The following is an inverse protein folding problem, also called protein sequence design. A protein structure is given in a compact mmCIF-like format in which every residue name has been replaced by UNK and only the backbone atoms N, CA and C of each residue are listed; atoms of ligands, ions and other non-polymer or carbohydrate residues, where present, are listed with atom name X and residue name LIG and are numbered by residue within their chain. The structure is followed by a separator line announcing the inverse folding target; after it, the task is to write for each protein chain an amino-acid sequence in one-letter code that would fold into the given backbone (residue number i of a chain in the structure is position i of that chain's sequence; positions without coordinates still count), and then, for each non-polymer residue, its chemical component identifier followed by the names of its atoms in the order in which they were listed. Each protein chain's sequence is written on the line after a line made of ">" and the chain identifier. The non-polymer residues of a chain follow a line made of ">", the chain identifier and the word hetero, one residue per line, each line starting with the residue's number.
data_IF_534059192657
#
_entry.id   IF_534059192657
#
_cell.length_a   1.000
_cell.length_b   1.000
_cell.length_c   1.000
_cell.angle_alpha   90.00
_cell.angle_beta   90.00
_cell.angle_gamma   90.00
#
_symmetry.space_group_name_H-M   'P 1'
#
loop_
_entity.id
_entity.type
_entity.pdbx_description
1 polymer ?
#
# COMPACT_ATOMS: atom_id res chain seq x y z
N UNK A 1 -11.41 -17.86 -26.92
CA UNK A 1 -10.96 -16.77 -26.97
C UNK A 1 -10.30 -16.21 -25.48
N UNK A 2 -9.27 -15.90 -25.38
CA UNK A 2 -8.40 -15.73 -24.57
C UNK A 2 -8.61 -13.70 -23.99
N UNK A 3 -9.28 -13.59 -23.34
CA UNK A 3 -9.98 -12.42 -22.79
C UNK A 3 -8.53 -12.21 -21.87
N UNK A 4 -7.71 -10.81 -22.05
CA UNK A 4 -7.18 -10.71 -21.45
C UNK A 4 -8.10 -10.02 -19.77
N UNK A 5 -7.56 -10.59 -18.65
CA UNK A 5 -8.18 -10.59 -17.37
C UNK A 5 -6.85 -9.40 -17.28
N UNK A 6 -7.91 -8.25 -16.75
CA UNK A 6 -7.49 -7.26 -16.26
C UNK A 6 -6.69 -7.26 -14.68
N UNK A 7 -5.21 -7.17 -14.25
CA UNK A 7 -5.70 -6.92 -12.75
C UNK A 7 -4.85 -5.44 -12.65
N UNK A 8 -5.74 -4.45 -11.24
CA UNK A 8 -5.19 -3.76 -10.92
C UNK A 8 -4.15 -3.67 -10.18
N UNK A 9 -3.73 -4.69 -9.55
CA UNK A 9 -2.43 -4.86 -8.95
C UNK A 9 -1.13 -4.56 -9.46
N UNK A 10 -1.23 -5.31 -11.01
CA UNK A 10 -0.53 -5.07 -12.06
C UNK A 10 -0.56 -4.18 -12.45
N UNK A 11 -0.77 -3.08 -12.70
CA UNK A 11 -1.40 -1.24 -12.73
C UNK A 11 -0.76 -0.11 -12.96
N UNK A 12 0.70 0.03 -13.20
CA UNK A 12 1.44 1.20 -12.80
C UNK A 12 0.48 2.38 -12.54
N UNK A 13 -0.22 3.32 -13.38
CA UNK A 13 -1.22 3.80 -12.98
C UNK A 13 -2.03 4.34 -11.56
N UNK A 14 -2.15 2.57 -11.48
CA UNK A 14 -2.75 2.21 -10.22
C UNK A 14 -2.35 2.57 -8.81
N UNK A 15 -1.16 1.61 -9.22
CA UNK A 15 0.12 1.69 -8.43
C UNK A 15 0.70 3.35 -7.72
N UNK A 16 0.48 3.99 -8.73
CA UNK A 16 0.73 5.38 -8.35
C UNK A 16 -0.30 6.46 -7.78
N UNK A 17 -1.77 5.75 -8.00
CA UNK A 17 -2.73 6.34 -7.14
C UNK A 17 -2.95 6.08 -6.12
N UNK A 18 -2.58 4.56 -5.67
CA UNK A 18 -2.66 4.30 -4.47
C UNK A 18 -1.64 4.68 -3.93
N UNK A 19 -0.55 4.83 -4.03
CA UNK A 19 1.11 5.21 -3.40
C UNK A 19 0.94 6.87 -3.22
N UNK A 20 0.11 7.29 -4.39
CA UNK A 20 -0.44 9.04 -3.51
C UNK A 20 -1.29 9.45 -2.54
N UNK A 21 -2.28 7.96 -2.90
CA UNK A 21 -3.51 8.61 -1.37
C UNK A 21 -3.25 8.25 -0.04
N UNK A 22 -2.34 7.12 -0.24
CA UNK A 22 -1.54 6.50 1.61
C UNK A 22 -0.83 7.07 1.82
N UNK A 23 0.29 8.02 0.77
CA UNK A 23 1.39 8.98 1.39
C UNK A 23 0.48 10.19 1.39
N UNK A 24 -0.60 10.71 1.34
CA UNK A 24 -1.83 11.68 1.81
C UNK A 24 -2.12 11.21 3.30
N UNK A 25 -2.23 10.31 3.61
CA UNK A 25 -3.06 9.47 4.85
C UNK A 25 -1.70 9.35 6.00
N UNK A 26 -1.21 9.37 5.43
CA UNK A 26 0.43 9.33 6.27
C UNK A 26 0.46 10.21 7.28
N UNK A 27 0.41 10.11 8.35
CA UNK A 27 1.56 11.42 9.35
C UNK A 27 2.43 12.25 8.64
N UNK A 28 2.67 13.52 8.43
CA UNK A 28 3.64 14.04 8.10
C UNK A 28 4.87 14.00 9.39
N UNK A 29 4.21 13.68 10.20
CA UNK A 29 5.40 13.80 11.24
C UNK A 29 6.03 12.43 10.86
N UNK A 30 5.75 11.63 11.14
CA UNK A 30 5.97 10.39 11.24
C UNK A 30 5.64 9.60 9.58
N UNK A 31 6.98 10.14 8.46
CA UNK A 31 6.69 9.53 7.48
C UNK A 31 7.07 7.87 7.76
N UNK A 32 6.43 7.07 6.81
CA UNK A 32 6.87 5.67 6.38
C UNK A 32 8.42 5.31 5.56
N UNK A 33 9.11 4.17 6.06
CA UNK A 33 9.63 3.64 4.90
C UNK A 33 9.14 3.46 3.83
N UNK A 34 10.09 3.41 2.93
CA UNK A 34 9.40 2.76 1.70
C UNK A 34 9.33 1.49 1.29
N UNK A 35 9.75 0.33 2.49
CA UNK A 35 9.19 -1.09 2.10
C UNK A 35 7.74 -0.74 2.72
N UNK A 36 7.55 0.13 3.95
CA UNK A 36 6.42 0.07 4.43
C UNK A 36 5.10 0.66 3.67
N UNK A 37 5.53 1.32 3.17
CA UNK A 37 4.27 1.75 1.65
C UNK A 37 4.25 1.07 1.03
N UNK A 38 5.63 0.29 0.70
CA UNK A 38 5.16 -0.97 -0.69
C UNK A 38 4.61 -2.12 0.13
N UNK A 39 4.14 -1.88 1.13
CA UNK A 39 3.55 -3.28 1.58
C UNK A 39 1.78 -2.83 2.53
N UNK A 40 1.79 -1.54 2.67
CA UNK A 40 0.52 -0.77 2.52
C UNK A 40 0.07 -0.82 1.24
N UNK A 41 0.35 -0.30 -0.10
CA UNK A 41 0.07 -0.83 -1.12
C UNK A 41 -0.27 -1.80 -1.87
N UNK A 42 0.16 -2.63 -1.41
CA UNK A 42 0.18 -4.36 -1.65
C UNK A 42 -1.16 -4.95 -0.96
N UNK A 43 -1.58 -4.54 -0.01
CA UNK A 43 -2.99 -5.11 0.68
C UNK A 43 -3.91 -4.00 0.60
N UNK A 44 -3.73 -2.73 0.10
CA UNK A 44 -4.72 -1.76 -0.65
C UNK A 44 -5.34 -2.28 -1.92
N UNK A 45 -4.28 -3.03 -2.48
CA UNK A 45 -4.96 -3.43 -4.06
C UNK A 45 -4.80 -4.94 -3.42
N UNK A 46 -5.14 -5.47 -2.66
CA UNK A 46 -5.31 -7.01 -2.56
C UNK A 46 -5.87 -7.14 -1.04
N UNK A 47 -6.66 -6.24 -0.93
CA UNK A 47 -7.25 -6.68 0.77
C UNK A 47 -8.11 -7.83 1.32
N UNK A 48 -8.09 -8.67 0.37
CA UNK A 48 -8.53 -9.92 0.94
C UNK A 48 -7.70 -10.96 1.59
N UNK A 49 -6.07 -10.77 1.14
CA UNK A 49 -5.04 -11.30 1.93
C UNK A 49 -4.74 -10.30 3.20
N UNK A 50 -5.95 -9.65 3.87
CA UNK A 50 -5.14 -9.37 4.74
C UNK A 50 -5.48 -10.21 5.82
N UNK A 51 -6.63 -11.05 5.41
CA UNK A 51 -7.23 -12.34 6.33
C UNK A 51 -6.05 -13.01 6.54
N UNK A 52 -4.78 -13.30 6.35
CA UNK A 52 -3.94 -14.48 6.30
C UNK A 52 -2.92 -13.67 6.86
N UNK A 53 -2.60 -12.85 6.94
CA UNK A 53 -1.63 -11.85 8.28
C UNK A 53 -2.04 -12.29 9.71
N UNK A 54 -0.58 -12.13 10.11
CA UNK A 54 -0.89 -11.99 11.82
C UNK A 54 -1.17 -10.66 12.09
N UNK A 55 -2.64 -10.12 13.04
CA UNK A 55 -2.73 -9.12 13.77
C UNK A 55 -3.31 -9.37 15.45
N UNK A 56 -3.09 -8.12 16.39
CA UNK A 56 -3.39 -8.16 17.29
C UNK A 56 -4.67 -8.67 17.43
N UNK A 57 -5.41 -8.74 18.75
CA UNK A 57 -7.02 -8.76 18.39
C UNK A 57 -7.78 -7.30 18.32
N UNK A 58 -7.45 -6.76 18.90
CA UNK A 58 -8.04 -5.27 18.38
C UNK A 58 -7.96 -4.70 17.40
N UNK A 59 -6.90 -4.43 16.34
CA UNK A 59 -6.46 -4.45 15.53
C UNK A 59 -7.11 -5.21 14.17
N UNK A 60 -7.40 -6.98 14.64
CA UNK A 60 -8.21 -7.68 13.79
C UNK A 60 -9.83 -7.12 13.99
N UNK A 61 -9.87 -6.96 15.13
CA UNK A 61 -11.74 -6.08 15.29
C UNK A 61 -12.13 -5.11 14.07
N UNK A 62 -11.32 -3.95 14.01
CA UNK A 62 -11.36 -3.08 12.84
C UNK A 62 -11.28 -3.58 11.96
N UNK A 63 -10.59 -4.46 11.45
CA UNK A 63 -10.13 -4.97 10.24
C UNK A 63 -11.67 -5.71 9.85
N UNK A 64 -12.19 -6.13 10.39
CA UNK A 64 -13.52 -6.93 10.34
C UNK A 64 -14.72 -5.71 10.37
N UNK A 65 -14.52 -4.70 10.96
CA UNK A 65 -15.53 -3.98 10.66
C UNK A 65 -15.68 -3.00 9.09
N UNK A 66 -14.23 -3.34 8.69
CA UNK A 66 -14.28 -2.78 6.93
C UNK A 66 -15.05 -3.78 5.68
N UNK A 67 -15.25 -4.96 6.37
CA UNK A 67 -16.00 -5.83 5.63
C UNK A 67 -15.54 -6.69 4.54
N UNK A 68 -14.43 -6.42 4.35
CA UNK A 68 -13.77 -7.12 3.50
C UNK A 68 -13.73 -8.60 3.15
N UNK A 69 -14.18 -8.53 1.65
CA UNK A 69 -14.49 -10.22 1.43
C UNK A 69 -13.22 -11.23 1.88
N UNK A 70 -13.54 -12.43 1.89
CA UNK A 70 -12.59 -13.55 2.42
C UNK A 70 -11.96 -13.89 1.07
N UNK A 71 -10.76 -14.17 1.16
CA UNK A 71 -10.10 -14.88 -0.48
C UNK A 71 -11.20 -15.92 -0.89
N UNK A 72 -11.46 -16.96 -0.30
CA UNK A 72 -12.24 -17.89 -1.13
C UNK A 72 -13.81 -17.18 -1.58
N UNK A 73 -14.11 -16.64 -1.08
CA UNK A 73 -15.48 -15.10 -1.42
C UNK A 73 -15.66 -14.39 -2.58
N UNK A 74 -14.21 -14.73 -3.21
CA UNK A 74 -14.23 -13.84 -4.45
C UNK A 74 -13.88 -14.60 -5.59
N UNK A 75 -14.59 -14.12 -6.66
CA UNK A 75 -14.20 -15.00 -7.91
C UNK A 75 -12.85 -14.80 -8.65
N UNK A 76 -12.09 -14.55 -8.30
CA UNK A 76 -10.57 -14.66 -8.69
C UNK A 76 -9.86 -15.77 -7.36
N UNK A 77 -8.58 -16.24 -7.81
CA UNK A 77 -7.75 -17.19 -6.75
C UNK A 77 -6.95 -16.48 -7.05
N UNK A 78 -6.56 -16.13 -5.64
CA UNK A 78 -4.92 -15.24 -5.47
C UNK A 78 -4.05 -16.15 -5.54
N UNK A 79 -2.54 -16.07 -5.95
CA UNK A 79 -1.34 -16.62 -5.48
C UNK A 79 -1.17 -16.11 -4.02
N UNK A 80 -0.18 -17.36 -3.45
CA UNK A 80 0.16 -16.36 -2.12
C UNK A 80 0.70 -14.56 -1.89
N UNK A 81 0.61 -14.71 -0.82
CA UNK A 81 0.74 -12.95 -0.66
C UNK A 81 2.41 -12.92 -1.17
N UNK A 82 3.34 -13.84 -0.78
CA UNK A 82 4.73 -13.46 -1.35
C UNK A 82 4.99 -13.71 -2.63
N UNK A 83 4.40 -14.60 -3.76
CA UNK A 83 3.99 -14.49 -4.60
C UNK A 83 3.59 -13.11 -5.38
N UNK A 84 2.45 -12.95 -4.97
CA UNK A 84 2.27 -11.97 -5.39
C UNK A 84 2.90 -10.70 -5.41
N UNK A 85 2.76 -10.26 -3.89
CA UNK A 85 3.75 -9.10 -3.78
C UNK A 85 5.19 -9.11 -4.58
N UNK A 86 5.61 -10.12 -4.96
CA UNK A 86 7.06 -10.43 -5.80
C UNK A 86 6.90 -9.83 -7.15
N UNK A 87 5.44 -10.51 -7.65
CA UNK A 87 4.99 -10.13 -8.77
C UNK A 87 4.58 -8.31 -8.86
N UNK A 88 4.39 -7.94 -8.16
CA UNK A 88 4.02 -6.42 -8.06
C UNK A 88 5.36 -5.86 -7.77
N UNK A 89 6.64 -6.33 -7.40
CA UNK A 89 7.56 -5.21 -7.61
C UNK A 89 8.32 -4.45 -8.22
N UNK A 90 8.62 -4.95 -9.43
CA UNK A 90 8.41 -3.91 -10.17
C UNK A 90 7.75 -2.98 -10.72
N UNK A 91 6.62 -2.98 -10.17
CA UNK A 91 4.94 -1.92 -11.01
C UNK A 91 5.15 -0.89 -10.05
N UNK A 92 5.49 -1.53 -8.81
CA UNK A 92 5.50 -0.47 -7.42
C UNK A 92 7.06 -0.13 -7.70
N UNK A 93 8.09 -0.21 -7.72
CA UNK A 93 9.06 0.22 -7.95
C UNK A 93 9.07 1.50 -9.24
N UNK A 94 8.20 1.16 -10.25
CA UNK A 94 7.77 2.27 -11.34
C UNK A 94 7.11 3.07 -11.23
N UNK A 95 6.03 2.94 -10.62
CA UNK A 95 5.42 3.90 -9.42
C UNK A 95 6.05 4.87 -8.77
N UNK A 96 6.52 4.20 -7.43
CA UNK A 96 7.75 4.95 -6.93
C UNK A 96 8.69 5.91 -7.64
N UNK A 97 9.24 5.71 -8.65
CA UNK A 97 10.52 5.84 -9.47
C UNK A 97 10.20 7.39 -10.18
N UNK A 98 8.24 6.76 -10.46
CA UNK A 98 7.95 7.78 -11.79
C UNK A 98 7.13 8.95 -10.43
N UNK A 99 6.62 8.91 -9.28
CA UNK A 99 6.54 9.88 -8.42
C UNK A 99 7.47 10.26 -7.88
N UNK A 100 8.90 9.97 -7.47
CA UNK A 100 10.13 10.44 -7.14
C UNK A 100 10.91 11.04 -8.11
N UNK A 101 10.50 10.70 -9.63
CA UNK A 101 11.57 11.82 -10.98
C UNK A 101 10.47 12.89 -11.55
N UNK A 102 9.58 12.70 -11.00
CA UNK A 102 8.26 13.90 -11.26
C UNK A 102 8.15 15.17 -10.14
N UNK A 103 9.53 14.83 -9.01
CA UNK A 103 9.33 16.28 -7.69
C UNK A 103 8.35 15.87 -7.31
N UNK A 104 7.46 14.99 -7.01
CA UNK A 104 6.52 14.61 -5.84
C UNK A 104 6.71 13.74 -4.59
N UNK A 105 7.62 13.46 -4.68
CA UNK A 105 8.48 12.69 -3.11
C UNK A 105 9.58 13.68 -3.06
N UNK A 106 9.95 13.75 -1.97
CA UNK A 106 10.86 14.50 -1.01
C UNK A 106 12.05 13.98 -1.08
N UNK A 107 13.16 14.09 -1.98
CA UNK A 107 14.17 13.56 -1.92
C UNK A 107 15.36 13.51 -1.03
N UNK A 108 14.86 14.34 -0.20
CA UNK A 108 15.99 14.55 0.88
C UNK A 108 15.62 13.86 2.23
N UNK A 109 14.54 13.66 2.39
CA UNK A 109 13.89 12.27 3.52
C UNK A 109 14.21 11.45 2.80
N UNK A 110 14.01 11.03 1.41
CA UNK A 110 14.09 9.70 0.84
C UNK A 110 15.58 9.20 1.13
N UNK A 111 16.72 10.07 1.34
CA UNK A 111 17.93 9.79 1.79
C UNK A 111 18.20 9.54 2.70
N UNK A 112 17.18 9.71 4.22
CA UNK A 112 17.10 9.54 5.06
C UNK A 112 16.41 8.13 5.36
N UNK A 113 15.88 7.50 4.33
CA UNK A 113 15.06 6.02 4.59
C UNK A 113 13.41 6.16 4.50
N UNK A 114 12.99 7.86 4.97
CA UNK A 114 11.47 8.28 4.98
C UNK A 114 10.99 8.75 3.59
N UNK A 115 9.50 7.81 3.49
CA UNK A 115 8.63 8.68 2.22
C UNK A 115 7.99 9.69 2.41
N UNK A 116 8.01 11.11 1.89
CA UNK A 116 6.94 11.82 1.94
C UNK A 116 6.99 12.37 1.06
N UNK A 117 5.64 12.85 0.49
CA UNK A 117 5.15 14.12 -0.53
C UNK A 117 5.83 15.18 -0.40
N UNK A 118 6.54 15.83 -1.24
CA UNK A 118 7.33 16.99 -1.39
C UNK A 118 6.22 18.33 -1.20
N UNK A 119 6.42 19.50 -1.11
CA UNK A 119 5.20 20.04 -0.80
C UNK A 119 4.23 20.56 -2.06
N UNK A 120 4.28 20.32 -3.26
CA UNK A 120 3.71 19.99 -4.63
C UNK A 120 2.73 19.04 -4.84
N UNK A 121 3.70 17.71 -4.44
CA UNK A 121 3.27 16.66 -3.72
C UNK A 121 1.95 16.11 -3.35
N UNK A 122 1.92 16.88 -2.31
CA UNK A 122 0.92 16.78 -0.86
C UNK A 122 -0.29 17.27 -1.51
N UNK A 123 -0.52 19.00 -1.93
CA UNK A 123 -1.20 19.79 -2.77
C UNK A 123 -1.72 18.93 -3.47
N UNK A 124 -1.18 18.21 -5.08
CA UNK A 124 -1.64 17.10 -6.01
C UNK A 124 -2.02 16.15 -5.24
N UNK A 125 -1.98 15.18 -4.80
CA UNK A 125 -1.99 14.41 -4.03
C UNK A 125 -3.14 13.94 -3.15
N UNK A 126 -3.38 15.41 -2.45
CA UNK A 126 -4.73 15.71 -1.23
C UNK A 126 -5.85 16.34 -2.15
N UNK A 127 -5.91 16.93 -3.42
CA UNK A 127 -6.81 17.86 -4.67
C UNK A 127 -7.10 16.45 -5.59
N UNK A 128 -6.05 15.28 -6.05
CA UNK A 128 -6.43 14.76 -7.30
C UNK A 128 -6.09 13.30 -7.39
N UNK A 129 -5.65 12.95 -6.30
CA UNK A 129 -5.51 11.60 -5.59
C UNK A 129 -6.32 10.70 -4.65
N UNK A 130 -6.70 11.74 -3.61
CA UNK A 130 -7.34 11.38 -2.33
C UNK A 130 -8.65 11.55 -2.77
N UNK A 131 -9.23 12.24 -3.76
CA UNK A 131 -10.18 12.06 -4.26
C UNK A 131 -11.25 11.04 -4.97
N UNK A 132 -10.23 10.12 -5.58
CA UNK A 132 -10.19 9.05 -6.54
C UNK A 132 -10.20 7.75 -5.75
N UNK A 133 -10.44 7.85 -4.68
CA UNK A 133 -10.38 6.98 -3.40
C UNK A 133 -12.22 6.80 -3.39
N UNK A 134 -12.65 5.52 -3.60
CA UNK A 134 -13.96 5.00 -3.06
C UNK A 134 -14.23 5.22 -1.31
N UNK A 135 -15.05 5.06 -0.73
CA UNK A 135 -15.35 5.61 0.74
C UNK A 135 -14.37 4.25 1.16
N UNK A 136 -14.61 2.71 0.83
CA UNK A 136 -14.17 1.41 1.21
C UNK A 136 -12.53 1.71 0.93
N UNK A 137 -12.08 1.95 -0.13
CA UNK A 137 -10.61 2.05 -0.33
C UNK A 137 -10.22 3.23 0.95
N UNK A 138 -10.86 4.13 0.69
CA UNK A 138 -10.15 5.52 1.82
C UNK A 138 -10.51 4.44 3.28
N UNK A 139 -11.37 4.23 4.00
CA UNK A 139 -11.25 3.32 5.21
C UNK A 139 -10.39 2.61 5.07
N UNK A 140 -10.36 1.57 4.20
CA UNK A 140 -9.25 0.77 4.33
C UNK A 140 -7.28 0.92 4.19
N UNK A 141 -7.51 2.29 3.26
CA UNK A 141 -6.13 2.77 3.23
C UNK A 141 -5.71 3.50 4.85
N UNK A 142 -6.99 4.35 5.53
CA UNK A 142 -6.72 5.01 6.27
C UNK A 142 -6.38 3.57 7.78
N UNK A 143 -7.17 2.53 7.73
CA UNK A 143 -6.34 1.08 8.64
C UNK A 143 -5.36 1.18 8.45
N UNK A 144 -4.69 1.00 6.95
CA UNK A 144 -3.66 0.34 7.13
C UNK A 144 -2.24 1.33 7.94
N UNK A 145 -2.53 2.56 7.20
CA UNK A 145 -1.37 3.57 7.63
C UNK A 145 -1.69 3.83 9.05
N UNK A 146 -2.98 3.54 9.96
CA UNK A 146 -3.15 4.08 11.43
C UNK A 146 -2.86 3.20 12.38
N UNK A 147 -3.35 1.54 11.64
CA UNK A 147 -3.25 0.63 12.57
C UNK A 147 -2.13 -0.73 12.42
N UNK A 148 -2.44 -1.20 10.76
CA UNK A 148 -2.02 -2.43 10.53
C UNK A 148 -0.40 -2.12 10.08
N UNK A 149 -0.05 -1.35 9.61
CA UNK A 149 1.56 -1.06 9.42
C UNK A 149 2.02 0.74 9.26
N UNK A 150 1.64 0.93 11.06
CA UNK A 150 1.75 2.88 11.44
C UNK A 150 3.66 2.45 11.58
N UNK A 151 3.59 3.76 11.42
CA UNK A 151 5.27 4.07 11.98
C UNK A 151 5.72 3.65 12.80
N UNK A 152 5.25 3.83 14.18
CA UNK A 152 6.11 3.42 15.15
C UNK A 152 6.20 2.02 15.37
N UNK A 153 5.40 1.29 14.82
CA UNK A 153 5.67 -0.59 14.49
C UNK A 153 6.71 -0.74 13.97
N UNK A 154 7.83 -1.30 14.68
CA UNK A 154 9.06 -1.96 13.77
C UNK A 154 8.95 -2.34 12.41
N UNK A 155 9.51 -1.68 11.50
CA UNK A 155 9.52 -2.56 10.11
C UNK A 155 9.78 -4.14 10.24
N UNK A 156 10.28 -4.74 11.08
CA UNK A 156 10.63 -6.46 10.91
C UNK A 156 9.32 -6.84 11.86
N UNK A 157 8.86 -6.62 12.83
CA UNK A 157 7.43 -7.17 13.64
C UNK A 157 5.77 -6.89 11.84
N UNK A 158 6.29 -6.09 11.03
CA UNK A 158 5.31 -5.62 9.70
C UNK A 158 5.55 -6.96 8.99
N UNK A 159 7.34 -7.56 8.68
CA UNK A 159 7.74 -8.32 7.50
C UNK A 159 7.05 -9.80 7.93
N UNK A 160 7.12 -9.85 9.70
CA UNK A 160 6.84 -10.76 10.42
C UNK A 160 5.94 -11.27 10.69
N UNK A 161 4.64 -10.54 10.67
CA UNK A 161 3.33 -10.33 10.38
C UNK A 161 2.62 -10.79 9.17
N UNK A 162 3.61 -10.58 8.08
CA UNK A 162 2.95 -10.14 6.81
C UNK A 162 3.33 -11.76 6.00
N UNK A 163 4.65 -12.26 6.16
CA UNK A 163 5.38 -12.87 5.36
C UNK A 163 5.91 -12.30 4.45
N UNK A 164 5.66 -10.97 4.03
CA UNK A 164 6.33 -10.31 2.54
C UNK A 164 7.45 -9.52 3.16
N UNK A 165 8.47 -9.97 2.01
CA UNK A 165 10.08 -9.41 2.02
C UNK A 165 10.39 -9.22 0.73
N UNK A 166 10.76 -8.17 -0.21
CA UNK A 166 11.71 -8.03 -1.04
C UNK A 166 13.11 -8.58 -1.02
N UNK A 167 13.10 -9.20 -2.16
CA UNK A 167 14.54 -9.75 -2.45
C UNK A 167 15.35 -8.54 -2.91
N UNK A 168 16.28 -8.29 -2.00
CA UNK A 168 17.56 -7.38 -2.69
C UNK A 168 17.82 -7.79 -3.67
N UNK A 169 17.63 -6.82 -4.94
CA UNK A 169 18.32 -7.07 -6.02
C UNK A 169 19.80 -6.04 -6.28
#
# INVERSE_FOLDING_TARGET
>A
MIGRLWYPQLDIYDAIRRMAGLLTLWSPVKPPSQERLFIADFYLANPPLLHNTHMPSEVRRHFRDLKVPRPGQEFVSYPSAPILFQKMDEVQRQAFRTLSGKGLIDLDQLEQGTVRPSAGGAELFESKFLSLFSESEHQLASFLVSEFAPTDREIAAVRRSTGLRRLVR
#
